data_IF_704703744478
#
_entry.id   IF_704703744478
#
_cell.length_a   1.000
_cell.length_b   1.000
_cell.length_c   1.000
_cell.angle_alpha   90.00
_cell.angle_beta   90.00
_cell.angle_gamma   90.00
#
_symmetry.space_group_name_H-M   'P 1'
#
loop_
_entity.id
_entity.type
_entity.pdbx_description
1 polymer ?
#
# COMPACT_ATOMS: atom_id res chain seq x y z
N UNK A 1 -11.39 3.01 -8.16
CA UNK A 1 -11.71 3.20 -6.62
C UNK A 1 -10.55 3.23 -5.69
N UNK A 2 -10.77 3.88 -4.68
CA UNK A 2 -9.13 4.34 -3.24
C UNK A 2 -9.82 3.24 -2.28
N UNK A 3 -9.39 2.43 -1.90
CA UNK A 3 -9.61 1.77 -0.16
C UNK A 3 -7.96 1.78 -0.08
N UNK A 4 -8.12 2.25 1.52
CA UNK A 4 -6.54 1.60 2.25
C UNK A 4 -7.18 0.45 3.20
N UNK A 5 -6.71 -0.18 3.37
CA UNK A 5 -6.25 -1.08 4.36
C UNK A 5 -4.63 -1.75 4.44
N UNK A 6 -5.14 -1.85 6.20
CA UNK A 6 -3.75 -2.35 6.80
C UNK A 6 -3.45 -4.02 7.44
N UNK A 7 -2.94 -4.79 6.98
CA UNK A 7 -2.79 -6.00 7.41
C UNK A 7 -1.75 -6.35 8.96
N UNK A 8 -1.97 -6.54 9.38
CA UNK A 8 -1.78 -6.80 10.98
C UNK A 8 -0.41 -7.78 11.06
N UNK A 9 -1.32 -9.10 10.44
CA UNK A 9 0.06 -9.96 9.88
C UNK A 9 1.17 -9.61 9.86
N UNK A 10 1.52 -9.03 8.71
CA UNK A 10 2.09 -9.15 7.89
C UNK A 10 3.09 -7.49 8.43
N UNK A 11 2.47 -6.92 8.57
CA UNK A 11 2.57 -5.31 8.92
C UNK A 11 2.65 -4.47 7.70
N UNK A 12 2.01 -4.51 6.76
CA UNK A 12 1.64 -4.12 5.28
C UNK A 12 0.38 -3.15 5.05
N UNK A 13 1.05 -1.92 4.50
CA UNK A 13 -0.39 -1.28 4.24
C UNK A 13 -0.76 -1.41 2.59
N UNK A 14 -1.83 -1.02 2.79
CA UNK A 14 -2.24 -1.86 0.95
C UNK A 14 -3.08 -0.65 0.86
N UNK A 15 -2.63 0.52 -0.56
CA UNK A 15 -3.66 1.25 -0.94
C UNK A 15 -4.30 1.27 -2.18
N UNK A 16 -5.20 0.67 -2.39
CA UNK A 16 -5.94 -0.02 -3.52
C UNK A 16 -6.16 1.17 -4.28
N UNK A 17 -6.02 1.94 -5.43
CA UNK A 17 -6.19 2.74 -6.18
C UNK A 17 -7.43 2.32 -7.40
N UNK A 18 -7.61 1.05 -7.75
CA UNK A 18 -8.22 0.92 -8.94
C UNK A 18 -8.61 -0.69 -8.66
N UNK A 19 -9.59 -1.23 -9.82
CA UNK A 19 -9.55 -2.60 -9.66
C UNK A 19 -8.99 -3.35 -10.52
N UNK A 20 -8.69 -2.66 -11.64
CA UNK A 20 -7.92 -3.14 -12.72
C UNK A 20 -6.72 -4.52 -12.36
N UNK A 21 -6.50 -5.47 -13.33
CA UNK A 21 -5.70 -6.04 -13.66
C UNK A 21 -4.19 -5.96 -13.06
N UNK A 22 -3.27 -6.48 -12.35
CA UNK A 22 -2.16 -6.29 -11.83
C UNK A 22 -1.35 -6.99 -13.37
N UNK A 23 -0.40 -6.05 -13.93
CA UNK A 23 0.71 -6.78 -15.15
C UNK A 23 1.84 -6.73 -13.99
N UNK A 24 2.32 -6.32 -13.26
CA UNK A 24 3.85 -6.33 -13.30
C UNK A 24 3.33 -5.27 -11.92
N UNK A 25 4.77 -5.42 -11.14
CA UNK A 25 5.20 -5.09 -9.98
C UNK A 25 6.52 -4.70 -9.91
N UNK A 26 6.69 -3.43 -9.14
CA UNK A 26 7.82 -2.54 -8.97
C UNK A 26 8.24 -2.82 -7.65
N UNK A 27 9.72 -2.79 -6.74
CA UNK A 27 9.93 -2.90 -5.61
C UNK A 27 10.96 -1.94 -5.27
N UNK A 28 10.24 -0.57 -4.66
CA UNK A 28 11.16 0.28 -3.82
C UNK A 28 11.20 0.17 -2.36
N UNK A 29 12.61 -0.26 -2.56
CA UNK A 29 12.66 -0.93 -0.76
C UNK A 29 11.49 -1.66 -0.37
N UNK A 30 11.05 -0.81 0.68
CA UNK A 30 10.07 -1.37 1.59
C UNK A 30 8.24 -1.01 0.99
N UNK A 31 8.47 -0.55 -0.78
CA UNK A 31 7.35 -0.27 -1.08
C UNK A 31 7.36 -1.04 -2.35
N UNK A 32 6.31 -1.67 -2.36
CA UNK A 32 6.22 -2.40 -3.78
C UNK A 32 5.06 -1.66 -4.28
N UNK A 33 4.78 -1.18 -5.99
CA UNK A 33 3.72 -0.54 -6.77
C UNK A 33 3.64 -1.25 -7.82
N UNK A 34 2.27 -1.92 -7.80
CA UNK A 34 1.54 -2.59 -8.77
C UNK A 34 0.98 -1.86 -9.99
N UNK A 35 1.35 -1.84 -11.00
CA UNK A 35 0.64 -1.40 -12.12
C UNK A 35 -0.14 -1.99 -13.24
N UNK A 36 -0.76 -1.84 -14.17
CA UNK A 36 -1.91 -2.17 -15.04
C UNK A 36 -0.77 -2.20 -16.54
N UNK A 37 -1.47 -2.93 -17.07
CA UNK A 37 -0.79 -2.89 -18.80
C UNK A 37 -0.50 -1.94 -19.33
N UNK A 38 -0.87 -0.90 -19.09
CA UNK A 38 -1.15 0.66 -19.44
C UNK A 38 -0.33 1.15 -18.44
N UNK A 39 0.42 0.86 -17.61
CA UNK A 39 1.42 1.48 -16.69
C UNK A 39 0.88 2.61 -15.72
N UNK A 40 -0.58 1.99 -15.72
CA UNK A 40 -1.19 2.97 -14.48
C UNK A 40 -1.05 2.05 -13.16
N UNK A 41 -0.67 2.97 -12.16
CA UNK A 41 -0.71 2.75 -10.79
C UNK A 41 -1.54 1.96 -9.81
N UNK A 42 -1.84 0.75 -10.07
CA UNK A 42 -2.97 -0.11 -9.21
C UNK A 42 -3.34 0.01 -7.60
N UNK A 43 -2.12 -0.13 -7.12
CA UNK A 43 -1.93 -0.30 -5.93
C UNK A 43 -0.52 -0.35 -5.40
N UNK A 44 -0.59 0.54 -3.96
CA UNK A 44 0.64 0.57 -3.36
C UNK A 44 1.00 -0.40 -2.25
N UNK A 45 1.88 -0.72 -2.12
CA UNK A 45 1.74 -2.15 -0.82
C UNK A 45 3.31 -1.55 -0.25
N UNK A 46 3.11 -1.25 1.30
CA UNK A 46 3.86 -0.51 1.67
C UNK A 46 4.28 -1.60 3.05
N UNK A 47 5.34 -2.33 3.19
CA UNK A 47 5.91 -3.24 3.83
C UNK A 47 6.55 -2.42 5.62
N UNK A 48 6.76 -3.02 6.61
CA UNK A 48 7.31 -2.73 7.31
C UNK A 48 6.85 -1.12 8.16
N UNK A 49 5.56 -1.24 7.94
CA UNK A 49 4.71 -0.14 7.86
C UNK A 49 5.21 1.09 9.24
N UNK A 50 4.92 -0.08 10.51
CA UNK A 50 5.24 0.63 12.02
C UNK A 50 6.54 1.06 12.25
N UNK A 51 7.62 0.32 11.18
CA UNK A 51 8.71 1.37 11.48
C UNK A 51 9.10 2.21 10.87
N UNK A 52 7.97 2.65 9.44
CA UNK A 52 8.17 4.09 8.59
C UNK A 52 7.22 5.12 9.33
N UNK A 53 6.41 4.76 10.21
CA UNK A 53 5.79 5.97 11.27
C UNK A 53 5.87 5.83 12.21
N UNK A 54 5.73 6.62 13.01
CA UNK A 54 5.33 6.66 14.62
C UNK A 54 3.99 6.19 14.83
N UNK A 55 3.83 5.90 16.30
CA UNK A 55 2.78 5.21 16.80
C UNK A 55 1.42 6.18 16.86
N UNK A 56 2.13 7.55 17.05
CA UNK A 56 1.12 8.75 17.03
C UNK A 56 0.46 8.49 15.33
N UNK A 57 1.06 8.88 14.31
CA UNK A 57 0.80 8.58 13.43
C UNK A 57 -0.03 7.57 12.51
N UNK A 58 0.20 6.23 13.00
CA UNK A 58 -0.10 5.63 12.66
C UNK A 58 -2.10 5.75 13.44
N UNK A 59 -2.19 5.87 14.44
CA UNK A 59 -2.56 5.95 15.28
C UNK A 59 -4.21 6.78 14.64
N UNK A 60 -3.55 8.29 13.98
CA UNK A 60 -4.62 8.93 12.91
C UNK A 60 -5.08 8.67 11.99
N UNK A 61 -3.91 7.40 10.83
CA UNK A 61 -4.64 6.76 9.82
C UNK A 61 -5.25 6.14 10.21
N UNK A 62 -5.26 5.22 11.36
CA UNK A 62 -6.37 4.28 11.58
C UNK A 62 -7.49 4.78 11.85
N UNK A 63 -7.91 5.77 12.47
CA UNK A 63 -8.96 6.26 13.53
C UNK A 63 -9.57 7.54 12.36
N UNK A 64 -8.93 7.91 11.05
CA UNK A 64 -9.63 8.92 10.69
C UNK A 64 -10.83 8.36 9.89
#
# INVERSE_FOLDING_TARGET
MKKISYSKDVDALLIELSNEAIAYAENEGDVILHYSQDDKLILVEILDFRRLVSTETMSELLTT
#
